data_IF_249121321327
#
_entry.id   IF_249121321327
#
_cell.length_a   1.000
_cell.length_b   1.000
_cell.length_c   1.000
_cell.angle_alpha   90.00
_cell.angle_beta   90.00
_cell.angle_gamma   90.00
#
_symmetry.space_group_name_H-M   'P 1'
#
loop_
_entity.id
_entity.type
_entity.pdbx_description
1 polymer ?
#
# COMPACT_ATOMS: atom_id res chain seq x y z
N UNK A 1 27.11 -42.09 33.36
CA UNK A 1 26.78 -42.14 32.41
C UNK A 1 26.44 -40.81 32.08
N UNK A 2 27.20 -40.31 31.12
CA UNK A 2 27.39 -39.45 30.29
C UNK A 2 26.11 -38.98 29.31
N UNK A 3 25.50 -37.90 30.12
CA UNK A 3 24.58 -37.16 29.27
C UNK A 3 25.16 -36.58 28.31
N UNK A 4 25.53 -36.71 27.14
CA UNK A 4 25.53 -35.57 25.96
C UNK A 4 24.35 -34.95 25.47
N UNK A 5 24.21 -33.49 25.80
CA UNK A 5 23.61 -32.74 25.58
C UNK A 5 23.46 -32.27 23.87
N UNK A 6 22.89 -32.76 22.99
CA UNK A 6 23.17 -32.39 21.50
C UNK A 6 22.10 -31.07 21.87
N UNK A 7 22.69 -29.85 21.60
CA UNK A 7 21.98 -28.66 20.97
C UNK A 7 21.88 -28.79 19.35
N UNK A 8 20.91 -29.46 19.12
CA UNK A 8 20.05 -28.89 17.74
C UNK A 8 20.16 -27.26 17.36
N UNK A 9 21.24 -26.32 16.61
CA UNK A 9 20.71 -25.23 16.64
C UNK A 9 20.00 -24.79 15.04
N UNK A 10 18.90 -24.92 14.97
CA UNK A 10 18.00 -24.73 13.85
C UNK A 10 17.95 -23.02 13.37
N UNK A 11 19.54 -23.53 12.37
CA UNK A 11 18.68 -21.84 11.86
C UNK A 11 18.26 -21.95 10.41
N UNK A 12 16.83 -21.08 11.03
CA UNK A 12 15.68 -20.56 10.20
C UNK A 12 16.52 -19.27 9.68
N UNK A 13 17.35 -19.66 8.01
CA UNK A 13 17.34 -18.83 7.70
C UNK A 13 16.56 -18.46 6.54
N UNK A 14 15.43 -17.72 7.43
CA UNK A 14 14.02 -17.26 5.87
C UNK A 14 15.01 -15.94 5.71
N UNK A 15 15.75 -15.84 4.75
CA UNK A 15 16.16 -14.53 4.29
C UNK A 15 14.91 -13.70 3.75
N UNK A 16 14.92 -13.04 4.68
CA UNK A 16 13.81 -11.99 4.00
C UNK A 16 14.19 -10.65 3.33
N UNK A 17 14.81 -10.92 2.06
CA UNK A 17 15.46 -10.34 1.05
C UNK A 17 14.13 -9.24 0.22
N UNK A 18 14.25 -7.96 0.90
CA UNK A 18 13.25 -7.08 -0.66
C UNK A 18 13.78 -7.34 -1.68
N UNK A 19 13.03 -7.93 -2.45
CA UNK A 19 13.25 -7.80 -4.30
C UNK A 19 13.37 -6.62 -5.08
N UNK A 20 13.70 -5.55 -4.01
CA UNK A 20 14.20 -4.38 -4.80
C UNK A 20 15.73 -4.08 -4.18
N UNK A 21 16.58 -4.17 -5.12
CA UNK A 21 18.13 -4.65 -4.74
C UNK A 21 18.77 -2.96 -5.16
N UNK A 22 19.56 -2.36 -4.14
CA UNK A 22 20.58 -1.08 -4.59
C UNK A 22 21.08 -0.62 -5.64
N UNK A 23 21.76 -1.71 -6.46
CA UNK A 23 22.18 -1.77 -7.78
C UNK A 23 22.89 -3.67 -7.66
N UNK A 24 22.74 -3.34 -9.18
CA UNK A 24 22.95 -4.98 -9.91
C UNK A 24 24.31 -5.89 -9.10
N UNK A 25 25.20 -5.07 -9.01
CA UNK A 25 26.19 -5.32 -8.47
C UNK A 25 26.03 -6.29 -6.68
N UNK A 26 24.92 -5.55 -6.29
CA UNK A 26 24.43 -6.20 -5.11
C UNK A 26 23.72 -7.59 -5.13
N UNK A 27 23.03 -7.95 -5.96
CA UNK A 27 22.47 -8.47 -6.60
C UNK A 27 23.04 -9.71 -6.76
N UNK A 28 24.10 -9.71 -7.78
CA UNK A 28 24.99 -10.03 -8.34
C UNK A 28 25.65 -11.29 -7.13
N UNK A 29 26.25 -10.11 -6.06
CA UNK A 29 27.02 -10.97 -4.70
C UNK A 29 26.08 -11.35 -3.67
N UNK A 30 24.57 -11.23 -3.98
CA UNK A 30 23.79 -12.07 -2.99
C UNK A 30 23.49 -13.29 -3.55
N UNK A 31 23.09 -13.38 -5.21
CA UNK A 31 22.31 -14.42 -5.00
C UNK A 31 23.11 -15.13 -6.86
N UNK A 32 24.47 -14.76 -6.88
CA UNK A 32 25.42 -15.10 -8.15
C UNK A 32 24.70 -15.26 -9.30
N UNK A 33 23.54 -14.36 -9.58
CA UNK A 33 23.00 -14.34 -10.96
C UNK A 33 23.53 -13.09 -11.64
N UNK A 34 23.84 -13.07 -12.63
CA UNK A 34 23.98 -12.10 -13.82
C UNK A 34 22.93 -11.05 -13.90
N UNK A 35 22.18 -11.66 -13.66
CA UNK A 35 20.59 -11.03 -14.18
C UNK A 35 19.42 -11.15 -13.46
N UNK A 36 18.96 -10.36 -13.42
CA UNK A 36 17.54 -9.66 -12.31
C UNK A 36 16.39 -10.85 -12.38
N UNK A 37 15.99 -11.78 -11.58
CA UNK A 37 15.20 -12.78 -11.89
C UNK A 37 13.53 -11.47 -12.27
N UNK A 38 12.95 -12.62 -12.72
CA UNK A 38 11.56 -11.97 -12.99
C UNK A 38 10.70 -10.96 -11.95
N UNK A 39 10.94 -11.09 -10.81
CA UNK A 39 10.26 -10.77 -9.54
C UNK A 39 11.21 -9.56 -9.16
N UNK A 40 12.66 -9.70 -9.67
CA UNK A 40 13.76 -8.45 -8.83
C UNK A 40 13.25 -7.16 -9.82
N UNK A 41 14.01 -6.06 -9.18
CA UNK A 41 14.04 -4.68 -9.76
C UNK A 41 15.10 -4.01 -8.73
N UNK A 42 15.53 -3.15 -9.91
CA UNK A 42 16.87 -1.95 -8.76
C UNK A 42 15.90 -0.86 -8.31
N UNK A 43 16.18 -0.45 -7.13
CA UNK A 43 15.98 1.03 -6.89
C UNK A 43 16.08 1.97 -7.86
N UNK A 44 16.69 2.09 -8.89
CA UNK A 44 16.46 3.07 -9.85
C UNK A 44 15.29 2.72 -10.57
N UNK A 45 15.05 1.78 -10.59
CA UNK A 45 13.82 0.83 -12.07
C UNK A 45 12.84 1.50 -11.32
N UNK A 46 12.17 1.01 -9.88
CA UNK A 46 11.03 1.53 -9.28
C UNK A 46 10.93 3.27 -9.60
N UNK A 47 12.12 3.90 -9.34
CA UNK A 47 12.31 5.34 -9.26
C UNK A 47 11.89 6.06 -10.57
N UNK A 48 12.48 5.10 -11.18
CA UNK A 48 12.31 5.78 -13.32
C UNK A 48 11.74 5.18 -13.75
N UNK A 49 10.37 3.95 -13.05
CA UNK A 49 9.33 3.11 -13.77
C UNK A 49 9.75 2.37 -15.13
N UNK A 50 11.18 1.96 -15.02
CA UNK A 50 11.60 1.19 -16.17
C UNK A 50 10.93 -0.14 -16.87
N UNK A 51 11.08 -0.48 -17.31
CA UNK A 51 10.62 -1.79 -18.12
C UNK A 51 10.62 -3.25 -16.92
N UNK A 52 12.04 -3.03 -16.10
CA UNK A 52 12.03 -4.06 -15.48
C UNK A 52 11.40 -4.26 -13.98
N UNK A 53 11.33 -2.78 -13.86
CA UNK A 53 9.75 -2.68 -12.54
C UNK A 53 8.71 -3.04 -13.05
N UNK A 54 8.18 -2.64 -14.16
CA UNK A 54 6.77 -2.82 -14.85
C UNK A 54 6.83 -4.50 -14.83
N UNK A 55 7.85 -4.81 -15.74
CA UNK A 55 7.40 -6.49 -15.54
C UNK A 55 7.53 -7.20 -14.44
N UNK A 56 8.49 -7.29 -13.04
CA UNK A 56 8.74 -7.16 -12.25
C UNK A 56 7.23 -7.13 -11.76
N UNK A 57 6.42 -6.06 -11.68
CA UNK A 57 4.65 -5.99 -11.14
C UNK A 57 3.79 -7.03 -11.52
N UNK A 58 3.98 -7.12 -13.17
CA UNK A 58 3.33 -8.45 -13.61
C UNK A 58 3.51 -9.36 -13.45
N UNK A 59 4.51 -9.78 -13.11
CA UNK A 59 5.00 -11.43 -12.80
C UNK A 59 4.51 -11.18 -11.30
N UNK A 60 4.71 -10.21 -10.43
CA UNK A 60 4.19 -10.62 -8.65
C UNK A 60 3.18 -10.13 -8.75
N UNK A 61 2.00 -9.75 -9.95
CA UNK A 61 1.00 -9.73 -9.62
C UNK A 61 0.42 -11.14 -10.05
N UNK A 62 0.54 -11.70 -11.20
CA UNK A 62 0.28 -12.59 -11.88
C UNK A 62 0.62 -14.02 -10.93
N UNK A 63 1.66 -13.95 -10.07
CA UNK A 63 2.02 -15.26 -9.42
C UNK A 63 1.07 -14.58 -7.93
N UNK A 64 0.92 -13.95 -7.38
CA UNK A 64 0.46 -13.78 -5.56
C UNK A 64 1.14 -13.39 -5.33
N UNK A 65 2.47 -12.51 -5.56
CA UNK A 65 3.38 -12.40 -4.24
C UNK A 65 3.39 -10.59 -3.85
N UNK A 66 2.32 -10.51 -3.01
CA UNK A 66 1.94 -9.16 -2.31
C UNK A 66 3.51 -8.82 -1.33
N UNK A 67 4.33 -9.81 -1.02
CA UNK A 67 4.86 -9.96 -0.07
C UNK A 67 5.92 -9.16 -0.25
N UNK A 68 6.36 -9.17 -1.75
CA UNK A 68 7.90 -8.46 -2.19
C UNK A 68 7.80 -6.79 -2.14
N UNK A 69 6.49 -5.85 -1.77
CA UNK A 69 6.50 -4.96 -1.37
C UNK A 69 6.36 -4.36 -0.09
N UNK A 70 7.85 -4.56 0.49
CA UNK A 70 8.26 -4.33 1.98
C UNK A 70 7.69 -2.80 2.25
N UNK A 71 8.17 -1.71 1.81
CA UNK A 71 7.61 -0.14 2.21
C UNK A 71 6.78 0.27 1.66
N UNK A 72 5.98 1.23 2.24
CA UNK A 72 4.96 2.08 1.52
C UNK A 72 5.31 3.10 0.62
N UNK A 73 6.70 3.37 0.40
CA UNK A 73 7.29 3.80 -1.25
C UNK A 73 7.20 2.78 -2.32
N UNK A 74 7.36 1.52 -1.66
CA UNK A 74 6.92 0.47 -3.44
C UNK A 74 5.67 0.23 -3.10
N UNK A 75 5.31 -0.19 -2.43
CA UNK A 75 3.12 -0.20 -2.33
C UNK A 75 2.63 0.98 -2.98
N UNK A 76 2.92 2.39 -3.05
CA UNK A 76 2.58 3.48 -3.41
C UNK A 76 3.21 3.58 -5.17
N UNK A 77 4.33 2.95 -5.25
CA UNK A 77 4.85 3.23 -6.65
C UNK A 77 4.37 2.17 -7.23
N UNK A 78 3.60 1.18 -6.77
CA UNK A 78 2.66 -0.39 -7.67
C UNK A 78 1.54 0.42 -8.19
N UNK A 79 0.59 1.18 -7.00
CA UNK A 79 -0.30 1.62 -7.40
C UNK A 79 -0.21 2.54 -8.71
N UNK A 80 0.60 3.56 -8.55
CA UNK A 80 0.79 4.01 -9.55
C UNK A 80 0.79 3.54 -10.91
N UNK A 81 1.80 2.08 -10.80
CA UNK A 81 2.11 1.66 -11.95
C UNK A 81 0.64 1.39 -12.48
N UNK A 82 -0.14 0.32 -11.76
CA UNK A 82 -1.87 -0.23 -11.95
C UNK A 82 -2.46 0.62 -12.49
N UNK A 83 -2.49 1.78 -11.73
CA UNK A 83 -3.46 2.95 -12.05
C UNK A 83 -3.45 3.04 -13.43
N UNK A 84 -2.53 3.40 -13.94
CA UNK A 84 -1.55 3.67 -15.24
C UNK A 84 -2.09 2.70 -16.26
N UNK A 85 -1.73 1.65 -15.52
CA UNK A 85 -1.99 0.12 -17.02
C UNK A 85 -3.87 0.05 -16.88
N UNK A 86 -4.45 0.39 -15.77
CA UNK A 86 -5.72 0.12 -15.97
C UNK A 86 -6.50 1.01 -17.02
N UNK A 87 -6.31 2.55 -17.04
CA UNK A 87 -6.41 3.43 -17.18
C UNK A 87 -6.37 3.47 -18.86
N UNK A 88 -4.98 2.77 -19.28
CA UNK A 88 -4.41 2.53 -20.81
C UNK A 88 -5.36 1.75 -21.00
N UNK A 89 -5.93 0.50 -20.32
CA UNK A 89 -7.26 -0.35 -20.57
C UNK A 89 -8.44 -0.06 -20.73
N UNK A 90 -8.82 1.29 -20.29
CA UNK A 90 -9.63 2.41 -20.21
C UNK A 90 -11.06 1.87 -18.93
N UNK A 91 -10.55 1.29 -18.14
CA UNK A 91 -11.08 1.49 -17.00
C UNK A 91 -11.50 2.37 -16.17
N UNK A 92 -12.80 2.38 -15.73
CA UNK A 92 -13.33 3.89 -14.81
C UNK A 92 -13.01 3.74 -13.21
N UNK A 93 -12.49 2.36 -13.18
CA UNK A 93 -12.43 2.05 -11.09
C UNK A 93 -12.08 3.27 -10.65
N UNK A 94 -12.17 4.04 -9.66
CA UNK A 94 -11.27 4.57 -8.88
C UNK A 94 -10.41 4.62 -7.37
N UNK A 95 -10.77 2.99 -6.79
CA UNK A 95 -10.14 3.09 -5.63
C UNK A 95 -8.70 3.08 -6.17
N UNK A 96 -7.87 1.86 -6.87
CA UNK A 96 -6.41 2.21 -6.91
C UNK A 96 -6.04 3.50 -6.76
N UNK A 97 -6.25 4.37 -7.70
CA UNK A 97 -6.17 5.89 -7.61
C UNK A 97 -6.09 6.34 -6.24
N UNK A 98 -7.34 5.87 -5.49
CA UNK A 98 -7.70 6.48 -4.07
C UNK A 98 -6.54 5.64 -2.78
N UNK A 99 -5.90 4.75 -3.50
CA UNK A 99 -4.82 3.59 -2.81
C UNK A 99 -3.43 4.48 -2.77
N UNK A 100 -3.07 4.70 -3.84
CA UNK A 100 -2.00 5.53 -4.69
C UNK A 100 -2.17 7.08 -3.49
N UNK A 101 -3.17 7.41 -3.42
CA UNK A 101 -3.45 9.03 -3.03
C UNK A 101 -3.15 8.72 -1.65
N UNK A 102 -3.66 7.85 -0.77
CA UNK A 102 -3.25 7.54 0.70
C UNK A 102 -1.71 7.28 0.52
N UNK A 103 -1.23 5.99 -0.33
CA UNK A 103 0.07 5.95 0.36
C UNK A 103 1.26 6.75 0.12
N UNK A 104 0.33 7.69 -0.81
CA UNK A 104 1.75 8.80 -1.20
C UNK A 104 1.54 9.85 0.13
N UNK A 105 0.48 9.71 1.01
CA UNK A 105 0.34 10.65 2.12
C UNK A 105 0.81 9.78 3.53
N UNK A 106 0.64 8.23 3.32
CA UNK A 106 1.46 7.90 4.40
C UNK A 106 3.01 7.68 4.48
N UNK A 107 3.50 7.57 3.19
CA UNK A 107 4.89 8.33 3.04
C UNK A 107 5.50 9.60 3.84
N UNK A 108 4.64 10.26 4.07
CA UNK A 108 5.00 11.61 4.69
C UNK A 108 5.43 11.40 6.23
N UNK A 109 4.90 10.14 6.63
CA UNK A 109 5.38 10.04 8.17
C UNK A 109 6.82 9.46 8.29
N UNK A 110 7.20 9.42 7.04
CA UNK A 110 8.51 8.05 6.58
C UNK A 110 9.62 9.72 6.80
N UNK A 111 9.25 10.89 6.27
CA UNK A 111 9.92 11.83 5.27
C UNK A 111 10.17 12.70 6.82
N UNK A 112 11.36 13.75 6.22
CA UNK A 112 11.59 14.85 7.16
C UNK A 112 11.17 15.98 6.58
N UNK A 113 9.99 17.15 7.37
CA UNK A 113 10.33 17.16 8.62
C UNK A 113 9.45 16.22 9.36
N UNK A 114 7.96 15.84 9.01
CA UNK A 114 7.58 15.19 9.05
C UNK A 114 7.11 14.25 10.05
N UNK A 115 8.27 12.87 9.54
CA UNK A 115 8.65 12.23 10.93
C UNK A 115 8.94 12.44 11.85
N UNK A 116 9.30 13.47 12.45
CA UNK A 116 9.18 14.66 13.41
C UNK A 116 8.16 15.15 14.63
N UNK A 117 7.15 14.79 14.02
CA UNK A 117 5.63 15.24 14.14
C UNK A 117 4.71 13.74 14.56
N UNK A 118 5.36 12.79 14.26
CA UNK A 118 4.77 11.74 14.21
C UNK A 118 5.66 10.31 15.21
N UNK A 119 4.85 9.71 16.07
CA UNK A 119 5.07 8.79 17.16
C UNK A 119 5.42 7.42 16.01
N UNK A 120 6.29 6.61 16.91
CA UNK A 120 6.72 5.40 16.39
C UNK A 120 5.59 4.46 16.20
N UNK A 121 4.80 4.70 17.16
CA UNK A 121 3.35 3.69 16.99
C UNK A 121 2.47 3.89 16.01
N UNK A 122 2.67 5.36 15.76
CA UNK A 122 1.34 5.88 14.45
C UNK A 122 2.37 4.80 13.29
N UNK A 123 3.55 5.30 12.76
CA UNK A 123 4.04 4.83 11.92
C UNK A 123 4.75 2.99 11.89
N UNK A 124 4.01 2.57 12.76
CA UNK A 124 4.28 1.41 12.66
C UNK A 124 2.63 0.49 12.25
N UNK A 125 1.66 0.96 12.49
CA UNK A 125 0.27 0.95 12.27
C UNK A 125 -0.11 1.83 10.68
N UNK A 126 0.58 3.15 10.52
CA UNK A 126 0.59 3.11 8.69
C UNK A 126 1.28 2.13 7.77
N UNK A 127 2.21 1.84 8.46
CA UNK A 127 2.94 0.55 7.87
C UNK A 127 2.19 -0.74 7.96
N UNK A 128 1.09 -1.08 9.05
CA UNK A 128 0.81 -1.92 9.08
C UNK A 128 -0.85 -2.21 8.05
N UNK A 129 -1.17 -1.12 8.46
CA UNK A 129 -2.36 -0.91 7.65
C UNK A 129 -2.25 -0.06 6.12
N UNK A 130 -1.35 0.25 5.84
CA UNK A 130 -0.78 -0.09 4.14
C UNK A 130 -0.31 -1.34 3.92
N UNK A 131 0.01 -2.20 4.39
CA UNK A 131 0.61 -3.79 4.41
C UNK A 131 -0.92 -4.54 3.97
N UNK A 132 -1.81 -4.12 5.21
CA UNK A 132 -2.99 -5.10 5.40
C UNK A 132 -4.02 -4.67 3.71
N UNK A 133 -3.85 -3.43 3.72
CA UNK A 133 -4.77 -3.09 2.31
C UNK A 133 -4.32 -3.52 1.24
N UNK A 134 -3.02 -3.72 1.23
CA UNK A 134 -1.71 -3.90 -0.32
C UNK A 134 -2.29 -5.59 -0.62
N UNK A 135 -2.17 -6.34 0.72
CA UNK A 135 -1.86 -7.60 1.03
C UNK A 135 -3.36 -8.37 0.53
N UNK A 136 -4.73 -7.82 0.83
CA UNK A 136 -5.37 -8.44 0.88
C UNK A 136 -6.41 -7.81 -0.42
N UNK A 137 -6.15 -6.92 -0.84
CA UNK A 137 -6.66 -5.93 -2.43
C UNK A 137 -5.61 -6.74 -3.62
N UNK A 138 -4.40 -7.09 -3.61
CA UNK A 138 -3.96 -7.71 -4.42
C UNK A 138 -4.31 -9.09 -5.55
N UNK A 139 -5.29 -9.62 -4.86
CA UNK A 139 -6.07 -10.83 -5.68
C UNK A 139 -6.84 -10.06 -6.66
N UNK A 140 -7.76 -8.75 -6.33
CA UNK A 140 -8.78 -7.95 -6.57
C UNK A 140 -8.47 -7.56 -7.86
N UNK A 141 -7.10 -7.09 -7.58
CA UNK A 141 -5.94 -6.24 -8.50
C UNK A 141 -5.29 -7.03 -9.84
N UNK A 142 -5.19 -8.32 -9.58
CA UNK A 142 -4.73 -9.04 -10.15
C UNK A 142 -5.93 -9.59 -11.18
N UNK A 143 -7.05 -9.96 -11.12
CA UNK A 143 -8.18 -10.25 -11.26
C UNK A 143 -8.80 -8.96 -12.47
N UNK A 144 -8.73 -7.53 -11.78
CA UNK A 144 -9.27 -6.57 -12.52
C UNK A 144 -8.00 -6.36 -13.53
N UNK A 145 -6.57 -6.18 -13.53
CA UNK A 145 -5.67 -6.56 -14.52
C UNK A 145 -5.81 -7.31 -15.56
N UNK A 146 -5.99 -8.64 -15.87
CA UNK A 146 -6.10 -9.66 -15.90
C UNK A 146 -7.51 -9.55 -16.68
N UNK A 147 -8.78 -8.86 -16.25
CA UNK A 147 -9.79 -8.49 -17.01
C UNK A 147 -9.59 -8.46 -18.14
N UNK A 148 -10.63 -9.35 -19.13
CA UNK A 148 -10.77 -8.72 -20.66
C UNK A 148 -12.42 -7.69 -20.59
N UNK A 149 -12.86 -7.92 -19.54
CA UNK A 149 -14.04 -7.07 -19.75
C UNK A 149 -13.52 -5.41 -18.88
N UNK A 150 -13.63 -4.40 -19.78
CA UNK A 150 -13.55 -2.95 -19.24
C UNK A 150 -14.71 -2.91 -18.45
N UNK A 151 -14.20 -2.20 -16.73
CA UNK A 151 -15.26 -1.80 -15.62
C UNK A 151 -15.73 -0.34 -16.24
N UNK A 152 -16.57 0.02 -16.31
CA UNK A 152 -16.92 1.48 -17.28
C UNK A 152 -18.54 1.98 -16.12
N UNK A 153 -18.70 2.83 -15.64
CA UNK A 153 -19.61 3.38 -15.22
C UNK A 153 -20.12 2.63 -13.68
N UNK A 154 -21.51 2.24 -14.24
CA UNK A 154 -22.28 2.13 -12.93
C UNK A 154 -21.00 1.09 -12.69
N UNK A 155 -20.61 -0.01 -13.47
CA UNK A 155 -19.78 -1.25 -12.93
C UNK A 155 -18.89 -1.33 -12.34
N UNK A 156 -18.11 0.44 -12.44
CA UNK A 156 -16.97 0.68 -12.18
C UNK A 156 -16.95 0.72 -10.58
N UNK A 157 -17.84 1.91 -11.02
CA UNK A 157 -18.66 2.18 -9.52
C UNK A 157 -18.82 1.36 -8.33
N UNK A 158 -19.84 0.05 -9.04
CA UNK A 158 -19.80 -1.27 -7.90
C UNK A 158 -18.68 -1.82 -7.63
N UNK A 159 -17.83 -2.05 -8.27
CA UNK A 159 -16.41 -2.76 -7.95
C UNK A 159 -15.68 -1.63 -6.93
N UNK A 160 -15.77 -0.12 -7.00
CA UNK A 160 -15.40 0.61 -6.31
C UNK A 160 -15.52 0.65 -4.87
N UNK A 161 -17.14 0.37 -4.31
CA UNK A 161 -18.14 0.72 -3.25
C UNK A 161 -17.53 -0.79 -2.86
N UNK A 162 -17.47 -1.82 -3.45
CA UNK A 162 -17.08 -3.38 -2.92
C UNK A 162 -15.58 -3.66 -2.40
N UNK A 163 -14.84 -2.96 -2.66
CA UNK A 163 -13.51 -2.90 -2.75
C UNK A 163 -13.47 -1.86 -1.21
N UNK A 164 -14.14 -0.82 -1.29
CA UNK A 164 -14.37 -0.02 -0.08
C UNK A 164 -15.02 -0.49 0.97
N UNK A 165 -15.82 -0.75 0.59
CA UNK A 165 -16.70 -1.68 1.72
C UNK A 165 -15.85 -2.98 2.64
N UNK A 166 -15.41 -3.43 1.50
CA UNK A 166 -14.32 -4.96 2.02
C UNK A 166 -13.02 -4.44 3.01
N UNK A 167 -12.60 -2.96 2.01
CA UNK A 167 -11.18 -2.50 2.84
C UNK A 167 -11.92 -1.70 4.55
N UNK A 168 -12.65 -0.89 4.63
CA UNK A 168 -13.21 -0.23 6.04
C UNK A 168 -13.87 -1.42 6.78
N UNK A 169 -14.42 -2.33 6.69
CA UNK A 169 -15.31 -2.94 7.88
C UNK A 169 -14.49 -4.20 7.55
N UNK A 170 -13.50 -5.06 6.71
CA UNK A 170 -12.82 -6.24 7.35
C UNK A 170 -11.51 -5.96 7.12
N UNK A 171 -10.55 -5.72 6.37
CA UNK A 171 -9.56 -5.11 6.25
C UNK A 171 -8.59 -4.86 7.91
N UNK A 172 -9.07 -3.51 7.42
CA UNK A 172 -8.59 -2.31 8.51
C UNK A 172 -9.47 -2.45 9.86
N UNK A 173 -10.29 -2.88 10.02
CA UNK A 173 -11.29 -3.06 11.20
C UNK A 173 -10.00 -3.58 12.61
N UNK A 174 -9.69 -4.85 11.91
CA UNK A 174 -8.93 -4.96 13.53
C UNK A 174 -7.65 -4.18 13.37
N UNK A 175 -7.26 -3.35 12.88
CA UNK A 175 -6.03 -2.36 13.15
C UNK A 175 -6.85 -1.47 14.09
N UNK A 176 -7.74 -0.47 13.63
CA UNK A 176 -8.64 0.33 14.40
C UNK A 176 -8.76 -0.37 15.69
N UNK A 177 -9.25 -1.37 15.79
CA UNK A 177 -9.54 -2.18 17.49
C UNK A 177 -7.97 -1.83 18.25
N UNK A 178 -7.01 -2.40 17.65
CA UNK A 178 -5.58 -2.73 18.21
C UNK A 178 -4.86 -1.07 18.58
N UNK A 179 -5.56 -0.03 17.95
CA UNK A 179 -4.47 1.54 18.36
C UNK A 179 -5.26 1.87 19.54
N UNK A 180 -4.00 2.07 20.10
CA UNK A 180 -4.45 2.73 21.47
C UNK A 180 -4.98 4.19 21.89
N UNK A 181 -5.89 4.89 22.62
CA UNK A 181 -6.44 5.80 22.52
C UNK A 181 -5.87 7.01 22.27
N UNK A 182 -4.50 7.29 23.04
CA UNK A 182 -3.19 8.54 22.22
C UNK A 182 -3.29 8.27 20.83
N UNK A 183 -2.88 7.34 20.23
CA UNK A 183 -2.81 7.38 18.99
C UNK A 183 -3.65 7.36 17.85
N UNK A 184 -4.85 7.16 18.80
CA UNK A 184 -6.01 7.30 17.79
C UNK A 184 -6.64 8.46 18.07
N UNK A 185 -6.33 9.05 18.81
CA UNK A 185 -6.84 11.13 18.56
C UNK A 185 -5.69 11.54 17.95
N UNK A 186 -4.30 10.84 18.24
CA UNK A 186 -3.70 11.62 17.11
C UNK A 186 -4.06 11.50 15.43
N UNK A 187 -4.03 10.20 14.58
CA UNK A 187 -4.63 9.61 14.17
C UNK A 187 -5.87 10.72 13.40
N UNK A 188 -6.83 10.76 14.47
CA UNK A 188 -7.95 11.33 14.11
C UNK A 188 -7.69 13.24 13.93
N UNK A 189 -6.93 13.64 14.59
CA UNK A 189 -6.23 14.68 14.60
C UNK A 189 -5.68 15.57 13.08
N UNK A 190 -4.50 14.32 12.45
CA UNK A 190 -4.33 14.16 10.85
C UNK A 190 -5.21 14.13 10.39
N UNK A 191 -6.05 13.23 10.17
CA UNK A 191 -7.19 13.15 9.21
C UNK A 191 -8.06 14.39 8.98
N UNK A 192 -8.68 15.00 10.45
CA UNK A 192 -9.12 16.47 10.24
C UNK A 192 -8.55 17.17 9.89
N UNK A 193 -7.71 17.35 9.73
CA UNK A 193 -6.08 18.35 9.86
C UNK A 193 -6.78 19.64 10.54
N UNK A 194 -6.22 19.07 11.77
CA UNK A 194 -6.38 20.07 12.66
C UNK A 194 -5.26 20.45 12.97
N UNK A 195 -5.02 22.23 13.52
CA UNK A 195 -3.32 22.70 13.93
C UNK A 195 -2.70 22.42 12.57
N UNK A 196 -1.27 22.59 12.69
CA UNK A 196 -0.11 21.98 12.02
C UNK A 196 -0.30 20.52 11.39
N UNK A 197 -0.92 19.94 11.44
CA UNK A 197 -1.81 18.85 10.74
C UNK A 197 -2.37 19.33 9.15
N UNK A 198 -2.90 20.03 9.03
CA UNK A 198 -3.24 20.87 7.79
C UNK A 198 -2.28 20.45 6.60
N UNK A 199 -1.04 20.57 6.64
CA UNK A 199 -0.39 20.08 5.76
C UNK A 199 -0.13 19.01 5.19
N UNK A 200 -0.89 17.59 5.95
CA UNK A 200 -0.68 16.64 5.52
C UNK A 200 -2.12 16.02 4.56
N UNK A 201 -3.17 16.65 5.30
CA UNK A 201 -4.59 16.46 4.44
C UNK A 201 -4.92 18.05 3.70
N UNK A 202 -5.48 18.30 2.62
CA UNK A 202 -6.08 18.74 2.06
C UNK A 202 -7.57 19.77 2.47
N UNK A 203 -7.65 20.55 2.70
CA UNK A 203 -9.17 21.20 3.27
C UNK A 203 -10.54 20.00 2.55
N UNK A 204 -10.27 20.20 1.38
CA UNK A 204 -11.09 19.83 0.55
C UNK A 204 -11.66 17.99 1.16
N UNK A 205 -10.82 17.47 1.64
CA UNK A 205 -11.14 16.23 2.19
C UNK A 205 -10.54 15.80 3.50
N UNK A 206 -11.35 17.10 4.61
CA UNK A 206 -11.07 16.73 5.87
C UNK A 206 -11.70 16.29 6.51
N UNK A 207 -11.18 14.42 7.15
CA UNK A 207 -12.41 13.42 7.64
C UNK A 207 -13.28 14.83 8.67
N UNK A 208 -14.27 14.40 8.42
CA UNK A 208 -15.47 14.79 9.24
C UNK A 208 -16.38 13.59 10.15
N UNK A 209 -16.70 13.73 11.33
CA UNK A 209 -17.30 11.96 11.82
C UNK A 209 -15.86 11.35 13.09
N UNK A 210 -16.02 10.19 13.52
CA UNK A 210 -15.42 9.20 14.11
C UNK A 210 -14.86 8.48 13.52
N UNK A 211 -13.61 8.31 13.25
CA UNK A 211 -12.21 7.14 12.45
C UNK A 211 -12.22 6.24 13.32
N UNK A 212 -12.83 5.76 14.51
CA UNK A 212 -13.14 4.37 14.86
C UNK A 212 -14.24 3.90 14.35
N UNK A 213 -15.15 4.36 13.53
CA UNK A 213 -16.37 3.70 12.96
C UNK A 213 -15.92 3.55 11.82
N UNK A 214 -16.53 2.40 11.10
CA UNK A 214 -15.93 2.08 9.80
C UNK A 214 -17.28 2.68 9.24
N UNK A 215 -18.20 2.60 9.33
CA UNK A 215 -19.30 3.62 8.74
C UNK A 215 -19.20 4.93 8.33
N UNK A 216 -18.76 5.12 9.34
CA UNK A 216 -18.04 7.25 9.30
C UNK A 216 -16.85 7.22 8.10
N UNK A 217 -15.79 5.96 8.33
CA UNK A 217 -14.46 6.19 7.48
C UNK A 217 -14.95 5.44 5.98
N UNK A 218 -15.94 4.64 5.60
CA UNK A 218 -16.90 4.23 4.43
C UNK A 218 -17.57 5.32 3.43
N UNK A 219 -18.40 6.05 4.54
CA UNK A 219 -19.25 6.97 3.96
C UNK A 219 -17.86 8.22 3.57
N UNK A 220 -17.18 8.40 4.35
CA UNK A 220 -15.85 9.07 3.93
C UNK A 220 -15.66 9.33 2.58
N UNK A 221 -15.08 7.88 2.72
CA UNK A 221 -14.16 7.60 1.73
C UNK A 221 -15.29 7.55 0.16
N UNK A 222 -16.38 7.13 0.21
CA UNK A 222 -17.41 6.50 -0.99
C UNK A 222 -17.50 8.39 -1.41
N UNK A 223 -17.94 9.43 -0.35
CA UNK A 223 -18.41 10.74 -1.29
C UNK A 223 -17.96 11.92 -0.85
N UNK A 224 -16.56 12.04 -0.06
CA UNK A 224 -15.65 12.78 0.01
C UNK A 224 -14.20 12.35 -1.04
N UNK A 225 -13.55 11.00 -0.54
CA UNK A 225 -12.08 10.89 -0.96
C UNK A 225 -12.44 10.33 -2.92
N UNK A 226 -13.11 9.45 -2.97
CA UNK A 226 -13.39 8.81 -4.25
C UNK A 226 -13.27 10.15 -5.46
N UNK A 227 -14.82 11.14 -4.96
CA UNK A 227 -14.91 12.24 -5.91
C UNK A 227 -13.29 13.09 -5.94
N UNK A 228 -12.46 13.24 -5.14
CA UNK A 228 -11.53 14.38 -5.32
C UNK A 228 -10.54 13.60 -5.61
N UNK A 229 -10.50 11.98 -5.65
CA UNK A 229 -9.62 11.06 -6.60
C UNK A 229 -9.78 11.53 -7.59
N UNK A 230 -10.87 11.05 -8.25
CA UNK A 230 -11.29 10.87 -9.47
C UNK A 230 -10.90 12.29 -10.34
N UNK A 231 -11.37 13.09 -9.72
CA UNK A 231 -11.01 14.78 -10.37
C UNK A 231 -9.72 14.99 -10.69
N UNK A 232 -9.06 14.98 -9.75
CA UNK A 232 -7.35 15.26 -9.38
C UNK A 232 -6.35 14.68 -10.68
N UNK A 233 -7.09 13.28 -10.26
CA UNK A 233 -6.17 12.41 -11.53
C UNK A 233 -7.02 12.33 -13.01
N UNK A 234 -7.73 12.52 -13.34
CA UNK A 234 -8.88 12.68 -14.45
C UNK A 234 -7.85 13.54 -15.05
#
# INVERSE_FOLDING_TARGET
MRYHLVFLIFFCTTSFYAKEWKCLKTYQKATHKQELSPSDWLKSDRKQQTSVWKNANIYNLSHQKPEEYLTIKQRKDFYLWIVTELKAKGHDVVWPTMAYFISNKLRLLECFPYNLLTSKDMKAYALKGSEDVFVNSFKSLSLLYDSKTILKGEAAEKWDEHQLYTEQYVWIEAIYKMIDAKSLKHIERIAKGKSFYSIFVPKAIRFEGDISKPEERYNYAINKLKPYCKNRYQ
#
